data_IF_847474184667
#
_entry.id   IF_847474184667
#
_cell.length_a   1.000
_cell.length_b   1.000
_cell.length_c   1.000
_cell.angle_alpha   90.00
_cell.angle_beta   90.00
_cell.angle_gamma   90.00
#
_symmetry.space_group_name_H-M   'P 1'
#
loop_
_entity.id
_entity.type
_entity.pdbx_description
1 polymer ?
#
# COMPACT_ATOMS: atom_id res chain seq x y z
N UNK A 1 -8.36 24.28 21.21
CA UNK A 1 -7.07 23.43 20.74
C UNK A 1 -7.10 22.42 22.17
N UNK A 2 -7.92 21.42 22.11
CA UNK A 2 -7.68 19.63 22.39
C UNK A 2 -6.78 19.21 21.94
N UNK A 3 -6.19 19.22 23.55
CA UNK A 3 -4.50 19.08 23.96
C UNK A 3 -4.60 17.48 23.71
N UNK A 4 -3.35 16.87 23.52
CA UNK A 4 -2.61 15.53 23.20
C UNK A 4 -2.85 14.74 24.79
N UNK A 5 -3.84 13.68 24.54
CA UNK A 5 -4.37 13.24 25.71
C UNK A 5 -4.17 11.71 26.14
N UNK A 6 -4.10 11.24 26.59
CA UNK A 6 -3.48 10.07 27.44
C UNK A 6 -3.75 9.12 26.62
N UNK A 7 -5.35 9.27 26.15
CA UNK A 7 -5.13 7.95 24.95
C UNK A 7 -4.18 7.88 23.96
N UNK A 8 -4.09 9.27 22.99
CA UNK A 8 -3.06 9.35 22.44
C UNK A 8 -1.69 8.97 22.69
N UNK A 9 -0.96 9.15 23.55
CA UNK A 9 -0.12 8.62 24.12
C UNK A 9 -0.18 7.33 24.05
N UNK A 10 -0.62 6.46 25.09
CA UNK A 10 -1.36 5.16 25.23
C UNK A 10 -1.21 4.38 23.26
N UNK A 11 -1.71 4.98 22.59
CA UNK A 11 -1.65 4.86 21.09
C UNK A 11 -0.71 4.75 20.47
N UNK A 12 0.48 6.06 20.76
CA UNK A 12 1.57 6.09 20.33
C UNK A 12 3.00 5.23 21.01
N UNK A 13 2.49 4.73 22.27
CA UNK A 13 3.13 3.37 22.88
C UNK A 13 3.18 2.39 21.87
N UNK A 14 1.93 2.04 21.85
CA UNK A 14 1.21 0.80 21.52
C UNK A 14 1.69 0.86 19.58
N UNK A 15 1.84 2.02 18.82
CA UNK A 15 2.30 1.85 17.53
C UNK A 15 3.69 1.73 17.47
N UNK A 16 4.34 2.26 18.33
CA UNK A 16 5.81 2.29 18.53
C UNK A 16 6.01 0.66 19.02
N UNK A 17 5.62 0.22 19.79
CA UNK A 17 5.85 -1.35 19.84
C UNK A 17 5.68 -2.09 19.31
N UNK A 18 4.27 -2.11 18.71
CA UNK A 18 3.95 -2.95 16.91
C UNK A 18 4.99 -2.17 16.07
N UNK A 19 5.80 -1.38 15.90
CA UNK A 19 6.64 -0.92 14.55
C UNK A 19 7.61 -1.63 14.87
N UNK A 20 8.17 -1.46 16.32
CA UNK A 20 9.88 -2.67 16.51
C UNK A 20 9.75 -4.04 16.48
N UNK A 21 8.46 -4.61 16.64
CA UNK A 21 7.96 -6.30 16.49
C UNK A 21 8.05 -6.57 15.17
N UNK A 22 7.46 -5.47 14.18
CA UNK A 22 7.33 -5.46 12.37
C UNK A 22 8.84 -5.02 11.72
N UNK A 23 9.51 -4.19 12.15
CA UNK A 23 10.53 -3.58 11.85
C UNK A 23 11.28 -4.10 10.40
N UNK A 24 11.42 -5.52 10.57
CA UNK A 24 12.20 -5.59 9.56
C UNK A 24 11.32 -5.59 7.82
N UNK A 25 10.14 -5.77 7.85
CA UNK A 25 9.33 -5.60 6.76
C UNK A 25 8.93 -4.12 6.58
N UNK A 26 8.61 -3.60 7.86
CA UNK A 26 7.53 -2.51 7.84
C UNK A 26 8.28 -1.43 7.25
N UNK A 27 9.63 -0.88 7.81
CA UNK A 27 10.46 -0.03 7.21
C UNK A 27 9.84 0.26 6.03
N UNK A 28 10.53 -1.02 5.32
CA UNK A 28 10.42 -0.85 4.02
C UNK A 28 9.13 -1.09 2.77
N UNK A 29 8.08 -1.52 3.33
CA UNK A 29 6.62 -1.82 2.64
C UNK A 29 5.76 -0.43 3.04
N UNK A 30 5.77 0.11 4.59
CA UNK A 30 4.59 1.11 4.78
C UNK A 30 4.84 1.80 3.99
N UNK A 31 5.75 2.64 3.44
CA UNK A 31 5.86 3.69 1.96
C UNK A 31 5.03 3.31 0.88
N UNK A 32 4.70 2.30 0.51
CA UNK A 32 4.08 1.78 -0.69
C UNK A 32 2.67 1.53 -0.45
N UNK A 33 2.50 0.77 0.99
CA UNK A 33 1.53 0.31 1.11
C UNK A 33 0.21 1.94 1.43
N UNK A 34 1.15 2.54 2.28
CA UNK A 34 0.39 4.06 2.27
C UNK A 34 0.40 4.81 0.79
N UNK A 35 1.02 4.68 0.60
CA UNK A 35 0.78 5.15 -0.73
C UNK A 35 -0.43 4.49 -1.99
N UNK A 36 -0.26 3.40 -1.92
CA UNK A 36 -1.59 2.97 -2.14
C UNK A 36 -2.92 3.37 -1.95
N UNK A 37 -3.22 3.30 -0.29
CA UNK A 37 -4.31 3.95 0.04
C UNK A 37 -4.57 5.45 0.07
N UNK A 38 -3.36 6.20 0.10
CA UNK A 38 -3.97 7.53 0.31
C UNK A 38 -3.93 7.90 -1.61
N UNK A 39 -3.42 7.46 -2.23
CA UNK A 39 -3.58 8.15 -3.98
C UNK A 39 -4.50 7.23 -4.39
N UNK A 40 -4.64 6.05 -4.35
CA UNK A 40 -5.98 5.15 -4.90
C UNK A 40 -7.27 5.20 -4.18
N UNK A 41 -7.15 5.99 -3.20
CA UNK A 41 -8.93 5.66 -2.01
C UNK A 41 -8.94 4.24 -1.81
N UNK A 42 -7.97 3.27 -1.81
CA UNK A 42 -8.21 1.73 -1.76
C UNK A 42 -9.35 1.54 -0.49
N UNK A 43 -9.86 0.80 -0.26
CA UNK A 43 -10.90 0.27 0.77
C UNK A 43 -9.91 -1.12 1.53
N UNK A 44 -9.83 -0.84 2.69
CA UNK A 44 -9.07 -1.61 3.78
C UNK A 44 -8.65 -3.37 3.28
N UNK A 45 -10.28 -3.44 2.49
CA UNK A 45 -10.18 -5.18 1.92
C UNK A 45 -9.39 -5.49 0.79
N UNK A 46 -9.31 -3.79 0.10
CA UNK A 46 -8.71 -3.74 -1.69
C UNK A 46 -7.20 -4.06 -1.46
N UNK A 47 -6.55 -3.33 -0.55
CA UNK A 47 -5.58 -3.18 0.18
C UNK A 47 -4.93 -4.58 0.96
N UNK A 48 -5.86 -5.02 1.80
CA UNK A 48 -5.46 -6.27 1.94
C UNK A 48 -5.07 -7.29 1.20
N UNK A 49 -6.08 -7.56 -0.11
CA UNK A 49 -6.15 -8.09 -1.06
C UNK A 49 -4.52 -7.80 -2.13
N UNK A 50 -4.23 -7.05 -2.15
CA UNK A 50 -2.84 -6.48 -2.70
C UNK A 50 -2.26 -6.87 -2.04
N UNK A 51 -1.78 -7.26 -0.44
CA UNK A 51 -0.97 -7.51 0.18
C UNK A 51 -1.10 -8.70 0.10
N UNK A 52 -2.09 -9.78 0.18
CA UNK A 52 -2.48 -11.13 0.41
C UNK A 52 -1.27 -11.57 -0.88
N UNK A 53 -1.84 -11.12 -2.06
CA UNK A 53 -1.33 -11.25 -3.27
C UNK A 53 0.13 -11.53 -3.55
N UNK A 54 0.79 -10.56 -2.14
CA UNK A 54 2.14 -10.75 -2.15
C UNK A 54 3.21 -11.74 -1.13
N UNK A 55 2.02 -12.54 -0.61
CA UNK A 55 2.06 -13.22 0.52
C UNK A 55 2.59 -12.26 1.85
N UNK A 56 1.60 -11.13 1.83
CA UNK A 56 1.95 -10.23 3.33
C UNK A 56 0.46 -10.43 3.28
N UNK A 57 0.24 -11.12 5.31
CA UNK A 57 -1.01 -10.77 5.92
C UNK A 57 -0.92 -10.10 6.58
N UNK A 58 -1.70 -8.97 6.54
CA UNK A 58 -2.19 -7.59 7.52
C UNK A 58 -3.76 -7.49 7.75
N UNK A 59 -3.62 -7.56 9.06
CA UNK A 59 -5.01 -7.01 9.65
C UNK A 59 -5.20 -5.75 9.96
N UNK A 60 -6.17 -4.95 9.85
CA UNK A 60 -6.96 -3.38 9.77
C UNK A 60 -6.30 -2.97 10.99
N UNK A 61 -5.95 -4.16 12.22
CA UNK A 61 -5.08 -3.28 13.57
C UNK A 61 -3.70 -3.22 12.95
N UNK A 62 -3.04 -4.22 12.28
CA UNK A 62 -1.80 -4.12 11.32
C UNK A 62 -1.38 -2.55 10.84
N UNK A 63 -2.55 -2.29 9.51
CA UNK A 63 -2.30 -1.30 9.33
C UNK A 63 -2.82 0.34 9.80
N UNK A 64 -3.55 0.05 10.82
CA UNK A 64 -3.74 1.26 11.69
C UNK A 64 -2.31 1.43 12.51
N UNK A 65 -1.91 0.51 12.80
CA UNK A 65 -0.66 0.97 13.57
C UNK A 65 0.79 1.35 13.09
N UNK A 66 0.53 0.95 11.56
CA UNK A 66 1.39 0.79 10.63
C UNK A 66 0.95 2.53 9.85
N UNK A 67 -0.27 3.01 9.98
CA UNK A 67 -0.60 4.74 9.54
C UNK A 67 -0.55 5.79 10.48
N UNK A 68 -0.71 5.03 11.84
CA UNK A 68 -0.25 6.02 12.90
C UNK A 68 1.12 6.24 12.85
N UNK A 69 1.85 5.39 12.91
CA UNK A 69 3.51 5.03 12.69
C UNK A 69 3.91 6.46 11.82
N UNK A 70 3.79 5.84 10.91
CA UNK A 70 4.55 6.75 9.81
C UNK A 70 4.05 8.10 9.64
N UNK A 71 2.59 8.09 9.61
CA UNK A 71 2.31 9.25 9.34
C UNK A 71 2.78 10.70 10.53
N UNK A 72 2.91 9.79 11.44
CA UNK A 72 3.35 10.44 12.99
C UNK A 72 4.83 10.84 12.73
N UNK A 73 5.55 10.23 12.24
CA UNK A 73 7.24 9.94 12.30
C UNK A 73 7.83 10.31 11.43
N UNK A 74 7.39 10.16 9.86
CA UNK A 74 8.24 10.63 8.12
C UNK A 74 7.46 11.63 7.74
N UNK A 75 6.36 12.40 8.38
CA UNK A 75 5.43 13.16 7.76
C UNK A 75 4.65 12.34 6.40
N UNK A 76 3.85 13.36 5.44
CA UNK A 76 3.22 12.32 4.50
C UNK A 76 4.23 12.83 3.36
N UNK A 77 5.68 12.52 3.17
CA UNK A 77 6.62 12.99 2.40
C UNK A 77 7.02 11.66 1.41
N UNK A 78 6.68 10.51 1.96
CA UNK A 78 6.41 9.13 1.38
C UNK A 78 6.07 9.07 0.26
N UNK A 79 4.53 9.81 0.90
CA UNK A 79 3.23 10.06 -0.15
C UNK A 79 3.47 10.42 -1.88
N UNK A 80 4.65 11.21 -1.94
CA UNK A 80 4.78 12.40 -2.59
C UNK A 80 5.68 11.53 -4.08
N UNK A 81 4.74 11.67 -5.34
CA UNK A 81 5.25 10.96 -6.58
C UNK A 81 6.50 9.83 -6.70
N UNK A 82 5.79 8.91 -6.89
CA UNK A 82 6.62 7.51 -7.30
C UNK A 82 6.62 7.58 -8.65
N UNK A 83 7.37 7.36 -9.24
CA UNK A 83 7.64 7.24 -10.46
C UNK A 83 7.68 6.08 -11.18
N UNK A 84 6.67 5.51 -11.40
CA UNK A 84 5.62 4.65 -11.90
C UNK A 84 6.52 3.90 -13.00
N UNK A 85 7.26 5.51 -13.96
CA UNK A 85 7.77 4.34 -15.39
C UNK A 85 9.06 4.31 -14.79
N UNK A 86 10.15 4.58 -13.77
CA UNK A 86 11.14 4.25 -13.51
C UNK A 86 11.81 2.76 -13.70
N UNK A 87 12.77 2.53 -14.19
CA UNK A 87 13.46 1.33 -14.56
C UNK A 87 13.85 0.69 -13.28
N UNK A 88 13.09 -0.40 -13.11
CA UNK A 88 13.50 -1.33 -11.77
C UNK A 88 14.33 -2.48 -11.92
N UNK A 89 14.52 -3.11 -10.55
CA UNK A 89 15.23 -3.97 -10.25
C UNK A 89 15.48 -4.45 -8.58
N UNK A 90 15.12 -5.69 -8.81
CA UNK A 90 14.98 -6.83 -7.29
C UNK A 90 15.69 -6.70 -6.67
N UNK A 91 16.21 -6.53 -5.54
CA UNK A 91 16.53 -6.56 -4.30
C UNK A 91 16.24 -7.36 -3.32
N UNK A 92 16.86 -8.68 -3.10
CA UNK A 92 16.68 -9.28 -1.96
C UNK A 92 17.05 -8.69 -0.32
N UNK A 93 16.15 -8.41 0.47
CA UNK A 93 16.22 -8.52 1.51
C UNK A 93 17.09 -9.38 2.67
N UNK A 94 18.36 -9.46 3.09
CA UNK A 94 19.20 -10.60 3.64
C UNK A 94 18.68 -11.10 4.74
N UNK A 95 17.82 -10.69 5.87
CA UNK A 95 17.20 -11.25 6.69
C UNK A 95 16.05 -12.02 5.80
N UNK A 96 15.73 -13.41 7.00
CA UNK A 96 14.40 -14.09 6.58
C UNK A 96 13.35 -13.39 7.10
N UNK A 97 12.27 -13.21 6.88
CA UNK A 97 11.27 -12.84 8.15
C UNK A 97 10.14 -14.09 8.25
N UNK A 98 10.40 -14.69 9.28
CA UNK A 98 9.36 -15.91 9.39
C UNK A 98 9.48 -17.00 8.91
N UNK A 99 10.90 -17.33 8.31
CA UNK A 99 11.03 -18.58 7.05
C UNK A 99 10.73 -17.63 5.72
N UNK A 100 10.09 -16.62 5.38
CA UNK A 100 9.92 -16.15 3.86
C UNK A 100 11.17 -15.03 3.65
N UNK A 101 11.48 -14.96 2.33
CA UNK A 101 12.05 -14.26 1.81
C UNK A 101 11.58 -13.29 1.34
N UNK A 102 12.28 -11.47 1.93
CA UNK A 102 11.27 -10.63 1.31
C UNK A 102 12.36 -9.93 0.00
N UNK A 103 11.74 -9.69 -1.26
CA UNK A 103 11.82 -8.92 -2.23
C UNK A 103 11.31 -7.81 -2.58
N UNK A 104 12.58 -6.91 -2.88
CA UNK A 104 11.58 -5.41 -3.22
C UNK A 104 12.05 -5.71 -4.54
N UNK A 105 10.88 -4.61 -5.35
CA UNK A 105 11.02 -4.27 -6.36
C UNK A 105 11.11 -2.84 -6.54
N UNK A 106 12.66 -1.99 -6.75
CA UNK A 106 12.87 -0.47 -6.34
C UNK A 106 14.01 0.10 -7.65
N UNK A 107 13.16 0.86 -7.38
CA UNK A 107 13.87 2.34 -8.56
C UNK A 107 15.04 2.47 -8.18
N UNK A 108 16.18 3.40 -8.97
CA UNK A 108 17.24 3.77 -8.55
C UNK A 108 17.32 4.59 -7.81
N UNK A 109 16.27 5.21 -6.89
CA UNK A 109 16.30 6.21 -6.06
C UNK A 109 16.07 4.99 -5.04
N UNK A 110 16.33 3.84 -4.51
CA UNK A 110 15.62 2.97 -3.35
C UNK A 110 14.40 3.07 -3.14
N UNK A 111 12.83 4.14 -3.94
CA UNK A 111 12.07 3.46 -3.84
C UNK A 111 11.13 2.41 -4.06
N UNK A 112 10.51 1.70 -3.05
CA UNK A 112 9.98 0.24 -3.42
C UNK A 112 8.66 0.27 -4.11
N UNK A 113 8.30 -0.11 -5.29
CA UNK A 113 7.20 0.21 -6.64
C UNK A 113 6.30 -1.34 -6.23
N UNK A 114 6.89 -2.29 -6.00
CA UNK A 114 6.38 -3.51 -5.45
C UNK A 114 7.11 -4.69 -4.51
N UNK A 115 6.86 -5.30 -3.86
CA UNK A 115 7.25 -6.48 -3.10
C UNK A 115 7.07 -7.78 -2.96
N UNK A 116 7.50 -8.84 -2.76
CA UNK A 116 6.71 -9.97 -2.30
C UNK A 116 7.58 -10.96 -1.47
N UNK A 117 6.81 -11.79 -0.78
CA UNK A 117 7.39 -12.66 0.67
C UNK A 117 7.54 -13.41 0.00
N UNK A 118 8.69 -14.72 -0.91
CA UNK A 118 9.02 -16.10 -1.17
C UNK A 118 9.42 -17.18 0.21
N UNK A 119 8.19 -18.54 0.13
CA UNK A 119 8.56 -19.51 0.41
C UNK A 119 10.15 -19.78 0.49
N UNK A 120 10.34 -19.79 -0.40
CA UNK A 120 11.47 -20.37 -1.55
C UNK A 120 12.44 -19.29 -1.44
N UNK A 121 13.77 -19.40 -1.42
CA UNK A 121 14.82 -18.52 -2.26
C UNK A 121 14.78 -18.90 -3.85
N UNK A 122 13.68 -19.00 -4.29
CA UNK A 122 13.21 -19.61 -5.91
C UNK A 122 13.71 -17.94 -6.79
N UNK A 123 14.87 -17.27 -7.15
CA UNK A 123 14.72 -16.04 -7.96
C UNK A 123 13.96 -15.78 -9.11
N UNK A 124 14.16 -17.27 -10.00
CA UNK A 124 12.82 -17.20 -11.04
C UNK A 124 11.65 -17.04 -10.90
N UNK A 125 11.13 -17.44 -9.99
CA UNK A 125 9.58 -17.08 -9.60
C UNK A 125 9.38 -16.01 -8.34
N UNK A 126 10.25 -15.79 -8.36
CA UNK A 126 10.45 -14.21 -8.03
C UNK A 126 10.32 -12.68 -9.19
N UNK A 127 11.48 -13.26 -10.07
CA UNK A 127 11.23 -12.71 -11.29
C UNK A 127 9.97 -12.56 -11.87
N UNK A 128 9.61 -13.85 -12.38
CA UNK A 128 8.15 -13.89 -12.76
C UNK A 128 7.05 -12.84 -12.40
N UNK A 129 6.71 -13.37 -10.90
CA UNK A 129 5.57 -12.05 -9.88
C UNK A 129 5.94 -10.92 -10.37
N UNK A 130 7.27 -10.34 -10.34
CA UNK A 130 7.08 -8.86 -10.57
C UNK A 130 7.13 -8.89 -11.97
N UNK A 131 6.98 -9.29 -13.30
CA UNK A 131 7.09 -9.24 -14.25
C UNK A 131 5.01 -8.91 -14.60
N UNK A 132 4.70 -9.92 -13.77
CA UNK A 132 3.49 -9.94 -13.83
C UNK A 132 2.47 -9.18 -13.05
N UNK A 133 3.36 -8.34 -11.93
CA UNK A 133 2.65 -8.23 -11.08
C UNK A 133 2.11 -6.54 -11.14
N UNK A 134 2.62 -5.99 -12.10
CA UNK A 134 2.13 -4.75 -12.34
C UNK A 134 2.15 -4.28 -13.81
N UNK A 135 1.38 -3.23 -14.10
CA UNK A 135 1.03 -3.38 -15.43
C UNK A 135 2.02 -2.19 -16.41
N UNK A 136 1.38 -1.73 -17.50
CA UNK A 136 2.52 -0.76 -18.26
C UNK A 136 2.57 0.57 -17.45
N UNK A 137 1.66 1.38 -16.27
CA UNK A 137 1.53 2.42 -15.98
C UNK A 137 2.51 2.20 -14.84
N UNK A 138 2.81 0.91 -14.23
CA UNK A 138 4.03 0.75 -13.00
C UNK A 138 2.79 0.69 -11.78
N UNK A 139 1.17 0.38 -12.41
CA UNK A 139 0.76 -0.12 -11.07
C UNK A 139 -0.18 -1.59 -10.77
N UNK A 140 0.14 -2.03 -9.43
CA UNK A 140 -0.69 -3.46 -9.47
C UNK A 140 -2.09 -3.41 -10.42
N UNK A 141 -2.36 -4.24 -11.22
CA UNK A 141 -3.31 -4.74 -11.91
C UNK A 141 -4.92 -4.47 -11.08
N UNK A 142 -4.73 -5.05 -10.15
CA UNK A 142 -6.06 -4.57 -9.53
C UNK A 142 -6.40 -3.25 -8.46
N UNK A 143 -5.07 -2.09 -8.42
CA UNK A 143 -5.51 -0.97 -8.45
C UNK A 143 -5.93 -0.06 -9.69
N UNK A 144 -5.46 -0.46 -11.37
CA UNK A 144 -6.36 -0.08 -12.13
C UNK A 144 -7.60 -1.22 -12.57
N UNK A 145 -8.03 -2.14 -12.11
CA UNK A 145 -9.64 -2.37 -12.23
C UNK A 145 -10.47 -1.65 -11.20
N UNK A 146 -9.81 -0.97 -9.73
CA UNK A 146 -10.54 -0.57 -9.10
C UNK A 146 -10.93 0.34 -9.39
N UNK A 147 -9.66 1.32 -9.94
CA UNK A 147 -10.04 2.94 -10.66
C UNK A 147 -10.92 2.72 -11.67
N UNK A 148 -10.93 1.99 -12.80
CA UNK A 148 -11.82 1.68 -13.79
C UNK A 148 -13.25 1.23 -13.28
N UNK A 149 -13.74 0.67 -11.93
CA UNK A 149 -15.09 0.51 -11.54
C UNK A 149 -15.47 1.71 -10.69
N UNK A 150 -14.65 2.70 -9.93
CA UNK A 150 -14.97 3.75 -9.69
C UNK A 150 -15.10 4.45 -10.71
N UNK A 151 -14.99 4.87 -11.82
CA UNK A 151 -14.66 5.81 -13.04
C UNK A 151 -15.78 5.23 -13.76
N UNK A 152 -16.54 4.19 -13.68
CA UNK A 152 -17.75 3.79 -13.95
C UNK A 152 -18.68 4.16 -13.21
N UNK A 153 -18.75 3.70 -11.89
CA UNK A 153 -19.75 4.36 -10.98
C UNK A 153 -19.95 5.85 -10.68
N UNK A 154 -18.99 6.28 -10.88
CA UNK A 154 -19.44 7.86 -11.40
C UNK A 154 -19.88 8.53 -12.31
N UNK A 155 -19.44 7.79 -13.53
CA UNK A 155 -20.30 7.90 -15.12
C UNK A 155 -21.51 7.86 -14.59
N UNK A 156 -22.00 6.97 -14.11
CA UNK A 156 -23.52 6.26 -13.96
C UNK A 156 -24.52 7.03 -13.67
N UNK A 157 -23.58 7.94 -12.03
CA UNK A 157 -24.84 8.38 -11.23
C UNK A 157 -25.02 9.78 -11.91
N UNK A 158 -23.84 10.45 -12.75
CA UNK A 158 -23.86 11.11 -13.31
C UNK A 158 -24.81 11.42 -14.79
N UNK A 159 -24.94 10.04 -15.12
CA UNK A 159 -26.10 10.07 -16.28
C UNK A 159 -27.44 9.96 -15.65
N UNK A 160 -27.69 9.46 -14.02
CA UNK A 160 -28.67 9.19 -13.76
C UNK A 160 -29.19 10.50 -13.27
N UNK A 161 -28.42 11.79 -13.00
CA UNK A 161 -29.14 13.10 -12.38
C UNK A 161 -28.68 13.48 -13.83
N UNK A 162 -28.40 13.81 -14.78
CA UNK A 162 -28.44 14.19 -15.93
C UNK A 162 -30.44 14.05 -16.84
N UNK A 163 -30.18 12.78 -16.75
CA UNK A 163 -31.85 12.40 -17.25
C UNK A 163 -32.82 11.98 -16.10
N UNK A 164 -32.66 13.14 -15.12
CA UNK A 164 -33.90 12.89 -14.17
C UNK A 164 -33.73 14.82 -13.68
N UNK A 165 -34.30 15.92 -14.71
CA UNK A 165 -34.25 17.07 -14.55
C UNK A 165 -35.01 17.38 -13.04
N UNK A 166 -35.85 16.51 -12.52
CA UNK A 166 -36.25 17.00 -11.57
C UNK A 166 -35.33 16.50 -10.12
N UNK A 167 -34.90 16.14 -9.73
CA UNK A 167 -33.85 16.01 -8.68
C UNK A 167 -33.74 17.49 -8.37
N UNK A 168 -34.35 17.97 -7.43
CA UNK A 168 -34.04 19.18 -6.78
C UNK A 168 -32.95 18.65 -5.84
N UNK A 169 -32.14 19.44 -6.01
CA UNK A 169 -30.95 19.25 -4.51
C UNK A 169 -30.49 20.07 -3.96
N UNK A 170 -31.45 20.21 -2.70
CA UNK A 170 -31.38 20.60 -1.61
C UNK A 170 -30.43 19.93 -0.66
#
# INVERSE_FOLDING_TARGET
MFGYTFLDLLEDIYSLFWYHKNKQWARYLSPLLLFWDKNYFLTFSNLQELAKERNLIISENDFHQLKHHFNKKNGQSFLNNQDLTSSLTIEKIKTSIKSTWLYLYIDSNKKVHDFYFSNNDDFDAVKEFFRNSLASNGLPHKINAHLAEKEKMIRNKFDIIKNTPDIDIF
#
